data_IF_922628320982
#
_entry.id   IF_922628320982
#
_cell.length_a   1.000
_cell.length_b   1.000
_cell.length_c   1.000
_cell.angle_alpha   90.00
_cell.angle_beta   90.00
_cell.angle_gamma   90.00
#
_symmetry.space_group_name_H-M   'P 1'
#
loop_
_entity.id
_entity.type
_entity.pdbx_description
1 polymer ?
#
# COMPACT_ATOMS: atom_id res chain seq x y z
N UNK A 1 -7.92 7.43 24.55
CA UNK A 1 -7.85 6.41 23.79
C UNK A 1 -9.71 6.17 22.26
N UNK A 2 -8.94 6.33 20.75
CA UNK A 2 -9.81 6.65 20.11
C UNK A 2 -10.37 5.01 19.78
N UNK A 3 -11.59 5.26 19.73
CA UNK A 3 -12.40 4.20 19.38
C UNK A 3 -11.81 4.19 17.53
N UNK A 4 -10.94 2.74 17.57
CA UNK A 4 -10.65 2.78 16.45
C UNK A 4 -11.81 1.63 15.70
N UNK A 5 -12.40 1.89 15.07
CA UNK A 5 -13.53 1.10 14.17
C UNK A 5 -13.11 1.55 12.55
N UNK A 6 -13.34 0.70 11.84
CA UNK A 6 -12.60 0.60 10.55
C UNK A 6 -13.66 0.97 9.61
N UNK A 7 -14.78 1.36 9.74
CA UNK A 7 -15.68 1.95 8.87
C UNK A 7 -15.87 3.62 8.95
N UNK A 8 -15.30 4.30 10.52
CA UNK A 8 -15.48 5.29 11.07
C UNK A 8 -13.80 5.48 10.97
N UNK A 9 -13.09 5.11 10.68
CA UNK A 9 -11.83 5.42 11.33
C UNK A 9 -10.35 5.60 9.83
N UNK A 10 -10.84 7.04 9.46
CA UNK A 10 -9.74 7.17 8.33
C UNK A 10 -8.86 8.11 9.47
N UNK A 11 -7.61 8.47 8.73
CA UNK A 11 -6.41 9.47 9.27
C UNK A 11 -6.71 10.28 8.02
N UNK A 12 -6.29 12.08 8.73
CA UNK A 12 -6.50 12.70 7.63
C UNK A 12 -4.84 12.70 6.79
N UNK A 13 -5.61 12.98 5.78
CA UNK A 13 -4.14 13.38 5.02
C UNK A 13 -3.81 15.13 4.62
N UNK A 14 -2.27 15.12 4.21
CA UNK A 14 -2.21 16.95 4.65
C UNK A 14 -2.61 17.59 3.28
N UNK A 15 -3.48 16.57 2.28
CA UNK A 15 -4.32 17.87 1.48
C UNK A 15 -5.76 18.04 1.23
N UNK A 16 -6.25 17.59 2.95
CA UNK A 16 -7.43 17.60 3.41
C UNK A 16 -8.25 16.57 2.74
N UNK A 17 -7.97 15.25 2.20
CA UNK A 17 -8.26 14.20 1.69
C UNK A 17 -8.28 13.36 3.41
N UNK A 18 -8.89 12.08 3.26
CA UNK A 18 -8.36 11.04 4.27
C UNK A 18 -8.33 9.64 3.91
N UNK A 19 -7.26 8.66 4.86
CA UNK A 19 -7.28 7.19 4.45
C UNK A 19 -7.70 6.40 5.66
N UNK A 20 -8.44 5.19 4.83
CA UNK A 20 -8.71 4.34 6.07
C UNK A 20 -7.31 3.71 6.45
N UNK A 21 -7.45 3.16 7.66
CA UNK A 21 -6.17 2.72 8.35
C UNK A 21 -5.80 1.16 7.90
N UNK A 22 -7.12 0.59 7.89
CA UNK A 22 -6.61 -0.83 7.22
C UNK A 22 -7.39 -0.83 5.90
N UNK A 23 -6.44 -1.72 5.10
CA UNK A 23 -7.12 -1.54 3.11
C UNK A 23 -6.29 -3.25 3.21
N UNK A 24 -6.64 -3.47 1.75
CA UNK A 24 -6.81 -5.15 1.32
C UNK A 24 -5.76 -4.38 0.21
N UNK A 25 -4.61 -5.68 0.35
CA UNK A 25 -3.49 -5.45 -0.86
C UNK A 25 -4.29 -6.86 -1.60
N UNK A 26 -3.89 -6.57 -2.98
CA UNK A 26 -4.32 -7.22 -4.10
C UNK A 26 -3.08 -7.50 -5.15
N UNK A 27 -1.98 -7.99 -4.89
CA UNK A 27 -0.74 -8.89 -5.28
C UNK A 27 -1.04 -9.74 -5.26
N UNK A 28 -1.14 -10.80 -6.32
CA UNK A 28 -1.36 -12.09 -6.43
C UNK A 28 -0.38 -12.51 -7.96
N UNK A 29 0.17 -13.89 -7.59
CA UNK A 29 1.36 -13.84 -9.03
C UNK A 29 -0.04 -14.49 -9.88
N UNK A 30 -0.07 -13.78 -11.03
CA UNK A 30 -1.26 -14.35 -11.87
C UNK A 30 -1.02 -15.50 -12.74
N UNK A 31 0.15 -16.28 -12.11
CA UNK A 31 0.17 -17.63 -12.80
C UNK A 31 -0.36 -18.69 -11.87
N UNK A 32 -0.31 -18.57 -11.04
CA UNK A 32 -0.66 -18.95 -9.77
C UNK A 32 -1.99 -19.04 -8.97
N UNK A 33 -2.13 -17.87 -9.50
CA UNK A 33 -3.99 -17.58 -9.35
C UNK A 33 -4.96 -17.55 -9.95
N UNK A 34 -6.34 -18.21 -9.42
CA UNK A 34 -6.96 -18.66 -10.71
C UNK A 34 -7.78 -16.90 -10.70
N UNK A 35 -8.57 -17.17 -12.16
CA UNK A 35 -9.67 -15.63 -12.59
C UNK A 35 -10.41 -15.70 -11.57
N UNK A 36 -11.02 -14.53 -11.11
CA UNK A 36 -11.71 -14.20 -10.22
C UNK A 36 -11.83 -14.16 -8.63
N UNK A 37 -10.42 -14.79 -8.49
CA UNK A 37 -9.78 -15.05 -7.12
C UNK A 37 -10.03 -13.21 -6.32
N UNK A 38 -9.21 -12.42 -7.15
CA UNK A 38 -9.13 -11.01 -6.38
C UNK A 38 -10.80 -10.29 -6.54
N UNK A 39 -11.33 -10.65 -7.61
CA UNK A 39 -12.90 -10.36 -7.87
C UNK A 39 -13.52 -10.21 -6.24
N UNK A 40 -13.41 -11.97 -6.12
CA UNK A 40 -14.31 -12.52 -5.00
C UNK A 40 -13.58 -11.99 -3.34
N UNK A 41 -12.34 -11.28 -3.59
CA UNK A 41 -11.69 -11.13 -2.33
C UNK A 41 -11.85 -9.50 -2.05
N UNK A 42 -12.27 -8.95 -2.64
CA UNK A 42 -12.70 -7.50 -2.92
C UNK A 42 -13.90 -7.64 -2.18
N UNK A 43 -14.45 -7.96 -3.20
CA UNK A 43 -15.96 -8.17 -2.46
C UNK A 43 -16.31 -8.72 -1.11
N UNK A 44 -15.45 -9.62 -0.74
CA UNK A 44 -15.63 -10.16 0.65
C UNK A 44 -15.31 -9.22 1.62
N UNK A 45 -13.84 -8.67 1.31
CA UNK A 45 -13.50 -7.09 1.81
C UNK A 45 -14.40 -6.50 2.46
N UNK A 46 -15.29 -5.32 1.44
CA UNK A 46 -16.25 -4.68 1.65
C UNK A 46 -17.20 -5.26 2.26
N UNK A 47 -17.49 -6.67 1.95
CA UNK A 47 -18.53 -7.03 3.37
C UNK A 47 -18.09 -6.78 4.18
N UNK A 48 -17.16 -7.30 4.40
CA UNK A 48 -16.58 -7.14 5.90
C UNK A 48 -16.42 -6.38 6.94
N UNK A 49 -16.27 -4.68 5.84
CA UNK A 49 -16.49 -3.76 6.31
C UNK A 49 -15.29 -2.76 5.84
N UNK A 50 -14.60 -3.40 5.37
CA UNK A 50 -13.28 -2.69 4.35
C UNK A 50 -13.51 -1.35 3.44
N UNK A 51 -12.99 -0.42 3.23
CA UNK A 51 -13.46 0.65 2.91
C UNK A 51 -11.75 0.82 1.61
N UNK A 52 -10.78 0.06 1.84
CA UNK A 52 -8.89 0.93 1.37
C UNK A 52 -8.90 -0.30 0.37
N UNK A 53 -8.41 -0.21 -0.96
CA UNK A 53 -8.23 -1.44 -2.01
C UNK A 53 -6.91 -0.87 -2.39
N UNK A 54 -5.88 -1.57 -2.26
CA UNK A 54 -4.69 -1.13 -3.01
C UNK A 54 -4.10 -1.80 -3.75
N UNK A 55 -4.45 -1.58 -4.98
CA UNK A 55 -3.97 -2.27 -6.61
C UNK A 55 -2.83 -1.42 -7.69
N UNK A 56 -2.09 -2.34 -8.57
CA UNK A 56 -1.37 -1.57 -9.45
C UNK A 56 -1.56 -2.49 -10.88
N UNK A 57 -1.44 -1.65 -11.92
CA UNK A 57 -1.39 -2.23 -13.57
C UNK A 57 -0.81 -3.42 -13.08
N UNK A 58 0.42 -3.38 -12.58
CA UNK A 58 1.41 -4.55 -12.84
C UNK A 58 0.86 -5.69 -11.95
N UNK A 59 -0.23 -5.73 -11.13
CA UNK A 59 -0.76 -7.20 -10.42
C UNK A 59 -1.54 -7.78 -11.44
N UNK A 60 -1.73 -7.10 -12.22
CA UNK A 60 -2.80 -7.71 -13.69
C UNK A 60 -4.46 -8.33 -13.15
N UNK A 61 -4.83 -7.24 -12.24
CA UNK A 61 -6.13 -7.55 -11.45
C UNK A 61 -6.81 -6.59 -11.74
N UNK A 62 -6.47 -5.50 -11.83
CA UNK A 62 -7.00 -4.19 -11.83
C UNK A 62 -8.06 -4.19 -12.20
N UNK A 63 -9.15 -4.91 -13.21
CA UNK A 63 -10.42 -5.25 -14.07
C UNK A 63 -11.33 -5.71 -13.11
N UNK A 64 -10.40 -6.69 -12.36
CA UNK A 64 -11.58 -7.20 -11.08
C UNK A 64 -12.24 -6.57 -9.99
N UNK A 65 -11.05 -5.72 -9.52
CA UNK A 65 -10.94 -4.97 -8.39
C UNK A 65 -12.12 -3.55 -8.55
N UNK A 66 -12.27 -3.06 -9.95
CA UNK A 66 -13.14 -2.23 -10.28
C UNK A 66 -14.51 -2.72 -10.52
N UNK A 67 -14.68 -4.49 -11.24
CA UNK A 67 -15.79 -5.00 -11.21
C UNK A 67 -16.37 -5.28 -9.55
N UNK A 68 -15.47 -5.57 -8.37
CA UNK A 68 -16.18 -5.85 -7.69
C UNK A 68 -16.12 -4.32 -6.59
N UNK A 69 -15.60 -3.54 -7.07
CA UNK A 69 -16.32 -2.04 -6.47
C UNK A 69 -17.34 -1.43 -7.07
N UNK A 70 -17.59 -1.95 -8.59
CA UNK A 70 -19.08 -1.00 -8.80
C UNK A 70 -20.39 -2.50 -8.59
N UNK A 71 -19.78 -3.49 -8.65
CA UNK A 71 -20.90 -4.58 -8.12
C UNK A 71 -21.26 -4.41 -6.89
N UNK A 72 -20.55 -3.85 -6.07
CA UNK A 72 -21.20 -3.43 -4.53
C UNK A 72 -21.63 -2.27 -4.47
N UNK A 73 -21.59 -1.34 -5.72
CA UNK A 73 -22.30 -0.04 -4.81
C UNK A 73 -23.79 -0.20 -6.19
N UNK A 74 -23.59 -0.94 -7.41
CA UNK A 74 -25.08 -1.02 -7.75
C UNK A 74 -25.76 -2.16 -6.88
N UNK A 75 -25.34 -2.95 -5.65
CA UNK A 75 -26.20 -3.55 -4.40
C UNK A 75 -26.56 -2.48 -3.58
N UNK A 76 -25.91 -1.26 -3.72
CA UNK A 76 -26.69 -0.46 -2.28
C UNK A 76 -25.24 -0.37 -1.27
N UNK A 77 -24.47 -1.23 -1.22
CA UNK A 77 -23.77 -1.73 -0.28
C UNK A 77 -22.84 -0.62 0.34
N UNK A 78 -22.05 0.13 -0.86
CA UNK A 78 -21.45 1.57 -0.52
C UNK A 78 -21.61 2.16 -1.74
N UNK A 79 -21.39 3.86 -1.97
CA UNK A 79 -21.02 4.61 -2.62
C UNK A 79 -19.68 4.74 -3.24
N UNK A 80 -19.42 5.08 -4.35
CA UNK A 80 -18.59 5.53 -5.01
C UNK A 80 -17.30 6.06 -3.44
N UNK A 81 -17.52 7.78 -3.43
CA UNK A 81 -16.83 8.12 -1.85
C UNK A 81 -16.59 7.55 -0.73
N UNK A 82 -17.01 6.02 -0.72
CA UNK A 82 -16.80 5.85 0.36
C UNK A 82 -15.87 4.39 0.68
N UNK A 83 -15.18 4.34 -0.86
CA UNK A 83 -14.00 3.58 -1.31
C UNK A 83 -13.17 4.11 -1.45
N UNK A 84 -11.67 4.12 -0.86
CA UNK A 84 -10.47 4.56 -1.54
C UNK A 84 -9.79 3.44 -2.16
N UNK A 85 -9.61 3.49 -3.37
CA UNK A 85 -8.80 3.02 -4.27
C UNK A 85 -7.61 3.66 -4.62
N UNK A 86 -6.13 2.84 -4.18
CA UNK A 86 -4.95 3.44 -4.30
C UNK A 86 -4.53 2.68 -5.50
N UNK A 87 -3.93 3.52 -6.83
CA UNK A 87 -3.13 3.10 -7.83
C UNK A 87 -2.10 3.32 -8.19
N UNK A 88 -1.11 2.70 -8.90
CA UNK A 88 0.82 3.22 -8.73
C UNK A 88 0.94 3.29 -10.24
N UNK A 89 1.95 4.35 -10.64
CA UNK A 89 2.70 4.22 -11.99
C UNK A 89 3.81 3.35 -11.87
N UNK A 90 4.10 2.65 -12.49
CA UNK A 90 5.41 1.72 -12.53
C UNK A 90 6.10 2.49 -13.35
N UNK A 91 7.23 1.67 -13.18
CA UNK A 91 8.73 2.15 -13.82
C UNK A 91 9.12 2.66 -14.70
N UNK A 92 8.29 1.85 -15.93
CA UNK A 92 8.48 1.95 -17.01
C UNK A 92 7.94 3.34 -17.70
N UNK A 93 6.82 3.82 -16.61
CA UNK A 93 6.22 5.51 -17.05
C UNK A 93 6.60 6.17 -16.50
N UNK A 94 7.55 6.60 -15.87
CA UNK A 94 8.42 7.59 -14.94
C UNK A 94 8.52 9.06 -16.28
N UNK A 95 9.07 8.65 -17.53
CA UNK A 95 9.36 10.02 -18.30
C UNK A 95 7.04 10.90 -18.25
N UNK A 96 7.63 12.08 -17.82
CA UNK A 96 6.30 12.64 -17.91
C UNK A 96 5.18 12.46 -19.04
N UNK A 97 5.19 12.67 -19.87
CA UNK A 97 4.12 12.17 -21.06
C UNK A 97 3.72 11.01 -21.12
N UNK A 98 4.27 9.94 -20.38
CA UNK A 98 3.75 8.93 -20.03
C UNK A 98 3.08 8.94 -18.69
N UNK A 99 2.73 9.52 -18.33
CA UNK A 99 2.01 9.42 -16.72
C UNK A 99 0.91 9.51 -17.01
N UNK A 100 0.07 10.46 -17.77
CA UNK A 100 -1.18 10.49 -17.83
C UNK A 100 -2.02 9.67 -18.43
N UNK A 101 -1.40 9.27 -19.56
CA UNK A 101 -1.84 8.20 -20.20
C UNK A 101 -2.06 6.84 -19.76
N UNK A 102 -0.83 6.59 -18.97
CA UNK A 102 -0.59 4.91 -17.73
C UNK A 102 -2.05 5.65 -16.78
N UNK A 103 -2.01 6.92 -16.13
CA UNK A 103 -3.66 6.79 -15.08
C UNK A 103 -4.79 6.87 -15.95
N UNK A 104 -5.09 7.33 -17.15
CA UNK A 104 -6.08 6.79 -17.82
C UNK A 104 -6.74 5.56 -18.13
N UNK A 105 -5.41 4.87 -18.77
CA UNK A 105 -5.62 3.22 -18.99
C UNK A 105 -6.23 2.69 -17.40
N UNK A 106 -5.30 3.11 -16.57
CA UNK A 106 -5.75 2.29 -15.21
C UNK A 106 -7.09 2.74 -15.27
N UNK A 107 -7.86 3.73 -15.44
CA UNK A 107 -8.87 4.70 -15.20
C UNK A 107 -9.91 3.51 -15.91
N UNK A 108 -9.38 3.50 -17.17
CA UNK A 108 -10.06 2.57 -18.07
C UNK A 108 -10.26 1.20 -17.79
N UNK A 109 -9.91 0.35 -17.14
CA UNK A 109 -9.45 -0.93 -16.97
C UNK A 109 -10.47 -0.99 -15.24
N UNK A 110 -10.34 -0.19 -14.28
CA UNK A 110 -11.10 0.22 -13.32
C UNK A 110 -12.63 0.58 -13.78
N UNK A 111 -13.15 1.52 -14.57
CA UNK A 111 -14.45 1.84 -15.09
C UNK A 111 -14.51 2.40 -13.99
N UNK A 112 -13.61 3.44 -13.63
CA UNK A 112 -13.36 4.07 -12.55
C UNK A 112 -13.78 5.80 -13.12
N UNK A 113 -13.97 7.02 -12.84
CA UNK A 113 -13.70 8.24 -12.71
C UNK A 113 -12.42 9.44 -12.78
N UNK A 114 -12.06 8.14 -11.06
CA UNK A 114 -11.01 9.15 -10.63
C UNK A 114 -10.00 7.52 -9.99
N UNK A 115 -9.11 7.90 -8.62
CA UNK A 115 -8.44 6.97 -8.35
C UNK A 115 -8.17 8.14 -7.12
N UNK A 116 -8.12 7.54 -5.60
CA UNK A 116 -8.55 8.60 -4.53
C UNK A 116 -6.90 8.84 -4.30
N UNK A 117 -6.04 7.48 -4.60
CA UNK A 117 -4.39 7.39 -4.39
C UNK A 117 -3.83 7.42 -5.24
N UNK A 118 -2.75 8.04 -5.74
CA UNK A 118 -1.62 7.55 -6.84
C UNK A 118 -0.40 7.89 -6.71
N UNK A 119 0.70 6.74 -6.52
CA UNK A 119 1.60 6.60 -5.67
C UNK A 119 2.56 6.25 -7.22
N UNK A 120 3.89 6.96 -7.05
CA UNK A 120 4.92 6.26 -7.67
C UNK A 120 5.13 5.26 -7.03
N UNK A 121 5.48 4.31 -7.59
CA UNK A 121 5.58 2.67 -7.28
C UNK A 121 7.26 2.39 -6.29
N UNK A 122 7.87 2.83 -7.48
CA UNK A 122 8.99 2.81 -7.16
C UNK A 122 10.25 4.15 -7.42
N UNK A 123 11.17 4.35 -6.82
CA UNK A 123 12.32 5.83 -7.48
C UNK A 123 12.92 5.50 -8.51
N UNK A 124 13.19 4.67 -8.85
CA UNK A 124 13.88 4.27 -10.42
C UNK A 124 12.95 3.81 -11.85
N UNK A 125 13.28 4.76 -12.45
CA UNK A 125 12.83 4.52 -13.43
C UNK A 125 13.25 2.95 -14.65
N UNK A 126 12.52 2.32 -14.83
CA UNK A 126 12.92 1.42 -16.27
C UNK A 126 12.48 2.07 -17.68
N UNK A 127 13.54 1.12 -18.60
CA UNK A 127 13.63 1.87 -19.96
C UNK A 127 11.96 1.51 -20.59
N UNK A 128 11.13 2.99 -21.20
CA UNK A 128 10.06 2.80 -21.42
C UNK A 128 9.94 2.05 -22.68
N UNK A 129 8.48 1.24 -22.36
CA UNK A 129 8.13 0.58 -23.80
C UNK A 129 7.27 -0.81 -22.76
N UNK A 130 7.04 -1.66 -23.98
CA UNK A 130 5.69 -2.87 -23.40
C UNK A 130 6.68 -3.59 -22.77
N UNK A 131 7.63 -3.85 -22.59
CA UNK A 131 8.27 -4.86 -21.37
C UNK A 131 8.25 -4.06 -20.03
N UNK A 132 7.43 -4.73 -19.33
CA UNK A 132 7.11 -4.35 -17.79
C UNK A 132 8.70 -4.39 -17.07
N UNK A 133 9.08 -5.21 -17.33
CA UNK A 133 10.61 -5.71 -16.86
C UNK A 133 11.67 -5.55 -17.74
N UNK A 134 11.92 -4.64 -18.29
CA UNK A 134 12.51 -4.67 -19.54
C UNK A 134 14.05 -5.26 -18.71
N UNK A 135 15.38 -6.26 -19.56
CA UNK A 135 16.40 -7.04 -19.04
C UNK A 135 17.26 -6.80 -21.08
N UNK A 136 18.54 -6.93 -20.46
CA UNK A 136 19.56 -6.78 -21.49
C UNK A 136 19.94 -8.45 -21.31
N UNK A 137 20.67 -8.66 -22.47
CA UNK A 137 20.90 -10.09 -22.84
C UNK A 137 21.81 -10.91 -21.71
N UNK A 138 22.08 -10.34 -20.78
CA UNK A 138 23.03 -10.78 -19.58
C UNK A 138 21.87 -11.50 -18.32
N UNK A 139 20.43 -10.60 -18.86
CA UNK A 139 19.33 -10.49 -17.86
C UNK A 139 19.22 -9.69 -16.81
N UNK A 140 19.76 -8.35 -16.65
CA UNK A 140 20.21 -7.29 -15.88
C UNK A 140 18.85 -5.67 -16.70
N UNK A 141 18.20 -5.87 -15.30
CA UNK A 141 17.26 -4.69 -15.54
C UNK A 141 17.88 -3.37 -16.53
N UNK A 142 16.99 -2.91 -17.60
CA UNK A 142 17.65 -1.55 -18.27
C UNK A 142 16.73 -0.50 -17.55
N UNK A 143 17.89 0.28 -16.93
CA UNK A 143 17.33 1.60 -16.16
C UNK A 143 16.90 2.37 -16.97
N UNK A 144 16.46 3.82 -17.01
CA UNK A 144 15.84 5.07 -17.77
C UNK A 144 16.54 6.11 -16.82
N UNK A 145 17.09 7.21 -17.15
CA UNK A 145 17.05 8.41 -16.43
C UNK A 145 15.88 9.67 -16.70
N UNK A 146 15.52 9.51 -15.39
CA UNK A 146 14.12 10.41 -15.80
C UNK A 146 13.97 11.12 -14.37
N UNK A 147 14.18 12.32 -14.37
CA UNK A 147 14.15 13.62 -13.62
C UNK A 147 12.79 12.97 -12.80
N UNK A 148 12.81 12.89 -11.60
CA UNK A 148 11.55 12.12 -10.82
C UNK A 148 10.72 13.47 -10.09
N UNK A 149 11.43 14.76 -10.23
CA UNK A 149 10.95 15.84 -9.95
C UNK A 149 9.24 16.31 -11.38
N UNK A 150 10.74 16.06 -12.39
CA UNK A 150 9.49 15.76 -13.84
C UNK A 150 8.17 14.82 -13.68
N UNK A 151 8.39 13.85 -12.97
CA UNK A 151 7.15 12.48 -13.23
C UNK A 151 6.17 13.20 -11.86
N UNK A 152 6.91 13.52 -10.93
CA UNK A 152 5.59 14.39 -9.61
C UNK A 152 4.94 15.26 -10.52
N UNK A 153 5.51 16.54 -11.41
CA UNK A 153 4.54 17.83 -12.15
C UNK A 153 3.45 17.27 -13.01
N UNK A 154 4.23 16.06 -13.75
CA UNK A 154 2.71 15.48 -14.68
C UNK A 154 1.70 14.80 -13.52
N UNK A 155 2.04 14.28 -12.22
CA UNK A 155 1.12 13.90 -11.26
C UNK A 155 0.62 15.02 -10.88
N UNK A 156 1.34 16.23 -10.67
CA UNK A 156 0.33 16.84 -10.03
C UNK A 156 -0.67 17.69 -11.02
N UNK A 157 -0.62 17.80 -12.49
CA UNK A 157 -1.25 17.64 -13.22
C UNK A 157 -2.50 16.72 -13.52
N UNK A 158 -2.37 15.65 -13.11
CA UNK A 158 -3.41 14.44 -12.85
C UNK A 158 -4.13 14.79 -11.57
N UNK A 159 -3.90 15.51 -10.37
CA UNK A 159 -4.92 15.66 -9.47
C UNK A 159 -5.25 17.05 -9.84
N UNK A 160 -4.80 18.03 -10.84
CA UNK A 160 -5.89 19.15 -10.74
C UNK A 160 -6.63 18.78 -11.98
N UNK A 161 -6.78 17.76 -12.61
CA UNK A 161 -7.44 17.57 -13.91
C UNK A 161 -8.46 16.25 -13.52
N UNK A 162 -8.66 16.09 -11.76
CA UNK A 162 -9.48 15.65 -11.07
C UNK A 162 -9.24 13.99 -11.14
N UNK A 163 -8.11 13.31 -11.48
CA UNK A 163 -8.12 11.92 -12.57
C UNK A 163 -7.15 10.91 -10.42
N UNK A 164 -6.97 12.13 -9.74
CA UNK A 164 -6.33 11.14 -8.72
C UNK A 164 -6.58 12.89 -7.29
N UNK A 165 -7.57 12.04 -6.16
CA UNK A 165 -7.67 12.40 -5.77
C UNK A 165 -6.77 13.52 -4.40
N UNK A 166 -5.39 12.19 -4.54
CA UNK A 166 -4.06 12.18 -3.87
C UNK A 166 -2.92 11.94 -4.01
N UNK A 167 -1.75 12.46 -3.77
CA UNK A 167 -0.83 11.47 -5.02
C UNK A 167 0.44 11.70 -3.53
N UNK A 168 0.64 10.13 -3.68
CA UNK A 168 1.96 9.56 -2.75
C UNK A 168 2.98 9.17 -3.79
N UNK A 169 4.08 8.45 -2.90
CA UNK A 169 5.17 7.65 -3.55
C UNK A 169 5.23 6.18 -2.87
N UNK A 170 6.17 5.61 -3.10
CA UNK A 170 6.29 4.26 -2.63
C UNK A 170 7.99 3.56 -2.50
N UNK A 171 8.18 3.28 -1.23
CA UNK A 171 10.18 2.90 -1.30
C UNK A 171 10.71 4.35 -1.37
N UNK A 172 10.34 5.25 -1.43
CA UNK A 172 11.18 6.31 -1.02
C UNK A 172 11.92 6.58 0.08
N UNK A 173 13.06 6.80 0.04
CA UNK A 173 14.03 7.51 1.37
C UNK A 173 13.59 8.48 1.95
N UNK A 174 14.64 9.04 3.00
CA UNK A 174 14.32 10.32 3.31
C UNK A 174 14.69 11.37 1.94
N UNK A 175 16.26 11.09 1.32
CA UNK A 175 16.70 11.98 0.54
C UNK A 175 15.68 12.06 -0.90
N UNK A 176 14.78 11.10 -1.15
CA UNK A 176 14.01 11.19 -2.03
C UNK A 176 12.81 12.32 -2.01
N UNK A 177 12.52 11.97 -0.51
CA UNK A 177 11.18 12.51 -0.14
C UNK A 177 11.57 13.79 -0.39
N UNK A 178 13.11 14.27 0.11
CA UNK A 178 13.41 15.72 0.48
C UNK A 178 13.36 16.29 -0.80
N UNK A 179 13.82 15.39 -2.07
CA UNK A 179 13.94 16.44 -3.18
C UNK A 179 12.60 16.47 -3.65
N UNK A 180 11.40 15.10 -3.99
CA UNK A 180 10.25 15.95 -4.33
C UNK A 180 9.93 17.48 -3.69
N UNK A 181 10.05 17.35 -2.11
CA UNK A 181 8.76 17.77 -1.26
C UNK A 181 10.00 19.38 -1.23
N UNK A 182 11.12 19.56 -2.04
CA UNK A 182 12.09 20.94 -2.57
C UNK A 182 11.97 21.29 -3.92
N UNK A 183 11.36 20.38 -4.45
CA UNK A 183 10.93 21.00 -5.98
C UNK A 183 10.67 22.18 -6.17
N UNK A 184 11.33 22.58 -6.79
CA UNK A 184 10.63 24.15 -7.46
C UNK A 184 9.77 24.47 -8.16
N UNK A 185 8.71 25.38 -7.39
CA UNK A 185 7.27 25.28 -7.98
C UNK A 185 6.66 24.21 -7.34
N UNK A 186 6.97 23.79 -6.38
CA UNK A 186 6.18 22.20 -5.86
C UNK A 186 4.80 23.17 -5.75
N UNK A 187 3.83 22.12 -5.89
CA UNK A 187 1.92 22.43 -6.20
C UNK A 187 1.93 21.73 -4.80
N UNK A 188 1.85 20.27 -4.97
CA UNK A 188 1.13 19.46 -3.96
C UNK A 188 2.46 18.53 -3.19
N UNK A 189 2.74 18.63 -2.25
CA UNK A 189 3.91 17.33 -1.64
C UNK A 189 2.74 16.04 -1.23
N UNK A 190 4.07 15.20 -1.62
CA UNK A 190 3.63 13.75 -1.20
C UNK A 190 2.43 13.59 -0.26
N UNK A 191 1.41 12.77 0.02
CA UNK A 191 0.51 12.98 1.33
C UNK A 191 1.34 10.80 1.74
N UNK A 192 1.65 10.71 1.55
CA UNK A 192 1.92 8.70 1.97
C UNK A 192 3.58 8.74 1.14
N UNK A 193 3.98 8.04 2.03
CA UNK A 193 4.86 6.67 1.41
C UNK A 193 4.97 5.48 1.96
N UNK A 194 4.52 4.84 0.76
CA UNK A 194 4.31 3.45 0.59
C UNK A 194 5.47 1.81 1.14
N UNK A 195 5.91 1.57 2.43
CA UNK A 195 7.02 1.10 2.36
C UNK A 195 6.85 -0.41 3.16
N UNK A 196 7.53 -1.38 2.99
CA UNK A 196 7.74 -2.44 3.76
C UNK A 196 7.62 -2.24 5.07
N UNK A 197 6.67 -2.68 6.01
CA UNK A 197 6.44 -2.29 7.06
C UNK A 197 5.44 -3.32 8.51
N UNK A 198 6.42 -3.68 9.84
CA UNK A 198 6.04 -4.84 10.31
C UNK A 198 7.22 -4.97 11.54
N UNK A 199 6.49 -5.64 12.64
CA UNK A 199 7.76 -5.87 13.64
C UNK A 199 9.02 -6.37 13.94
N UNK A 200 9.38 -6.39 12.46
CA UNK A 200 10.94 -6.98 12.11
C UNK A 200 11.31 -6.15 11.27
N UNK A 201 10.44 -4.99 10.92
CA UNK A 201 11.14 -4.06 10.06
C UNK A 201 10.57 -2.20 10.28
N UNK A 202 10.47 -2.31 11.67
CA UNK A 202 9.80 -0.91 11.92
C UNK A 202 9.85 0.54 11.49
N UNK A 203 10.81 0.74 10.54
CA UNK A 203 11.03 1.96 10.48
C UNK A 203 10.72 3.06 10.89
N UNK A 204 11.84 3.23 12.05
CA UNK A 204 11.39 4.03 13.16
C UNK A 204 12.03 5.44 12.84
N UNK A 205 13.17 5.97 11.72
CA UNK A 205 13.59 6.83 11.38
C UNK A 205 12.83 7.24 10.27
N UNK A 206 12.33 6.60 9.71
CA UNK A 206 11.44 7.19 8.62
C UNK A 206 10.79 7.61 8.94
N UNK A 207 9.46 6.95 9.64
CA UNK A 207 8.19 6.91 10.36
C UNK A 207 7.98 8.59 11.29
N UNK A 208 9.45 8.97 12.21
CA UNK A 208 9.62 10.30 12.74
C UNK A 208 9.64 10.98 11.36
N UNK A 209 10.86 10.97 10.65
CA UNK A 209 10.63 11.81 9.67
C UNK A 209 9.33 12.39 8.66
N UNK A 210 8.55 11.22 8.18
CA UNK A 210 7.48 11.71 7.99
C UNK A 210 6.35 11.84 8.16
N UNK A 211 6.28 11.60 9.84
CA UNK A 211 5.41 12.25 10.84
C UNK A 211 5.57 13.70 11.07
N UNK A 212 7.08 14.57 11.18
CA UNK A 212 7.15 15.41 11.22
C UNK A 212 6.70 16.26 9.45
N UNK A 213 6.83 15.91 8.61
CA UNK A 213 6.37 16.72 7.50
C UNK A 213 4.95 15.93 6.89
N UNK A 214 4.36 15.43 7.96
CA UNK A 214 2.53 15.35 7.68
C UNK A 214 2.71 13.88 6.60
N UNK A 215 3.39 13.27 6.38
CA UNK A 215 3.23 12.42 5.35
C UNK A 215 3.07 10.97 6.04
N UNK A 216 1.97 10.25 5.94
CA UNK A 216 1.61 8.99 6.28
C UNK A 216 2.39 7.66 5.39
N UNK A 217 2.95 6.76 6.59
CA UNK A 217 3.10 5.82 6.26
C UNK A 217 1.97 4.86 6.20
N UNK A 218 2.61 4.13 4.90
CA UNK A 218 1.47 2.88 4.49
C UNK A 218 2.18 1.24 4.43
N UNK A 219 2.24 1.01 5.29
CA UNK A 219 2.43 -0.34 5.31
C UNK A 219 1.91 -1.34 4.57
N UNK A 220 3.26 -2.06 3.95
CA UNK A 220 2.80 -3.42 2.88
C UNK A 220 3.71 -4.47 3.85
N UNK A 221 3.03 -5.91 3.36
CA UNK A 221 3.74 -6.58 3.89
C UNK A 221 3.68 -6.58 5.52
N UNK A 222 2.53 -5.91 6.28
CA UNK A 222 2.44 -6.04 7.49
C UNK A 222 3.05 -6.98 8.54
N UNK A 223 2.30 -8.78 7.85
CA UNK A 223 2.21 -9.50 8.31
C UNK A 223 3.63 -10.53 7.75
N UNK A 224 5.05 -9.97 6.93
CA UNK A 224 5.68 -10.60 6.59
C UNK A 224 5.04 -10.69 4.92
N UNK A 225 5.34 -12.07 4.33
CA UNK A 225 4.67 -12.09 2.48
C UNK A 225 4.25 -13.84 3.04
N UNK A 226 4.32 -13.90 1.96
CA UNK A 226 3.72 -15.37 1.46
C UNK A 226 5.34 -16.40 1.20
N UNK A 227 6.28 -15.22 0.78
CA UNK A 227 7.71 -16.17 1.31
C UNK A 227 7.58 -16.77 -0.14
N UNK A 228 7.41 -16.09 -1.46
CA UNK A 228 7.45 -16.63 -2.75
C UNK A 228 8.76 -16.25 -2.99
N UNK A 229 9.64 -16.93 -3.23
CA UNK A 229 11.67 -17.29 -2.78
C UNK A 229 12.10 -16.23 -4.59
N UNK A 230 11.05 -16.10 -5.32
CA UNK A 230 11.82 -15.70 -6.60
C UNK A 230 11.86 -13.45 -6.12
N UNK A 231 11.21 -13.50 -4.26
CA UNK A 231 11.61 -11.59 -4.92
C UNK A 231 11.44 -11.71 -3.30
N UNK A 232 11.52 -12.40 -2.26
CA UNK A 232 11.48 -12.77 -0.91
C UNK A 232 12.01 -13.23 -0.61
N UNK A 233 12.92 -12.96 1.19
CA UNK A 233 13.88 -13.51 1.66
C UNK A 233 13.23 -14.64 2.79
N UNK A 234 13.49 -15.69 1.97
CA UNK A 234 12.84 -17.07 2.60
C UNK A 234 13.62 -17.05 4.01
N UNK A 235 15.13 -16.66 3.66
CA UNK A 235 16.11 -16.85 4.95
C UNK A 235 15.91 -16.59 6.35
N UNK A 236 15.10 -15.36 6.10
CA UNK A 236 14.27 -14.79 7.69
C UNK A 236 13.52 -15.31 8.58
N UNK A 237 13.48 -15.06 9.92
CA UNK A 237 12.54 -15.91 10.36
C UNK A 237 10.78 -15.38 10.14
N UNK A 238 10.24 -16.32 9.66
CA UNK A 238 8.66 -15.79 9.81
C UNK A 238 8.26 -14.95 11.13
N UNK A 239 7.49 -13.85 10.83
CA UNK A 239 7.07 -12.98 11.65
C UNK A 239 6.04 -13.44 12.35
N UNK A 240 4.77 -14.21 12.06
CA UNK A 240 4.07 -14.86 12.85
C UNK A 240 4.27 -16.00 13.71
N UNK A 241 5.67 -16.06 13.58
CA UNK A 241 5.81 -17.18 14.45
C UNK A 241 6.43 -16.15 15.98
N UNK A 242 6.78 -15.31 15.68
CA UNK A 242 7.36 -14.68 16.80
C UNK A 242 6.85 -15.17 18.38
N UNK A 243 7.75 -15.32 19.55
CA UNK A 243 6.96 -15.82 20.78
C UNK A 243 5.79 -14.94 21.27
N UNK A 244 6.76 -13.14 21.53
CA UNK A 244 6.65 -12.02 21.99
C UNK A 244 4.74 -11.74 21.34
N UNK A 245 4.84 -12.00 19.99
CA UNK A 245 3.63 -11.59 19.28
C UNK A 245 2.52 -12.61 19.64
N UNK A 246 2.81 -14.51 19.84
CA UNK A 246 2.00 -14.96 19.73
C UNK A 246 1.20 -14.38 21.55
N UNK A 247 2.29 -14.75 22.38
CA UNK A 247 1.97 -14.19 24.11
C UNK A 247 1.33 -12.85 24.14
N UNK A 248 1.05 -12.35 23.61
CA UNK A 248 0.33 -10.81 23.59
C UNK A 248 -0.98 -11.68 22.85
N UNK A 249 -0.48 -11.93 21.55
CA UNK A 249 -2.09 -12.60 21.14
C UNK A 249 -2.97 -13.49 22.41
N UNK A 250 -2.53 -13.88 22.77
CA UNK A 250 -3.12 -15.07 23.94
C UNK A 250 -4.02 -13.76 24.73
N UNK A 251 -3.11 -12.85 25.58
CA UNK A 251 -3.86 -11.83 26.35
C UNK A 251 -5.52 -11.75 26.27
N UNK A 252 -5.27 -11.05 24.80
CA UNK A 252 -6.77 -10.48 24.03
C UNK A 252 -7.15 -11.62 23.03
N UNK A 253 -6.68 -13.12 23.54
CA UNK A 253 -7.82 -13.66 22.40
C UNK A 253 -7.55 -13.29 20.97
N UNK A 254 -6.21 -13.02 20.67
CA UNK A 254 -6.36 -12.78 19.21
C UNK A 254 -4.77 -12.97 18.72
N UNK A 255 -4.80 -13.64 17.37
CA UNK A 255 -3.76 -14.13 16.75
C UNK A 255 -2.22 -12.95 16.44
N UNK A 256 -1.14 -13.61 16.28
CA UNK A 256 0.06 -12.91 15.81
C UNK A 256 -0.09 -11.76 14.77
N UNK A 257 -0.82 -11.83 13.76
CA UNK A 257 -1.36 -11.77 12.65
C UNK A 257 -1.99 -10.45 13.01
N UNK A 258 -3.33 -10.60 13.93
CA UNK A 258 -4.14 -9.45 14.17
C UNK A 258 -3.15 -8.60 15.72
N UNK A 259 -2.73 -8.87 16.07
CA UNK A 259 -1.36 -8.00 16.89
C UNK A 259 -0.61 -7.48 16.07
N UNK A 260 0.05 -7.75 14.98
CA UNK A 260 1.16 -6.95 13.89
C UNK A 260 0.06 -6.06 13.60
N UNK A 261 -1.10 -6.05 12.71
CA UNK A 261 -1.47 -5.51 12.47
C UNK A 261 -2.07 -4.01 13.28
N UNK A 262 -2.45 -4.65 14.31
CA UNK A 262 -2.84 -3.36 15.24
C UNK A 262 -1.27 -2.77 16.32
N UNK A 263 -0.40 -3.05 16.35
CA UNK A 263 0.69 -2.19 16.78
C UNK A 263 0.86 -1.09 15.08
N UNK A 264 1.20 -1.54 14.34
CA UNK A 264 1.02 -0.48 13.31
C UNK A 264 0.32 0.43 13.10
N UNK A 265 -1.31 -0.11 12.92
CA UNK A 265 -2.04 0.86 13.27
C UNK A 265 -2.41 2.19 14.83
N UNK A 266 -1.83 1.57 15.56
CA UNK A 266 -1.83 2.29 16.46
C UNK A 266 -0.37 3.23 16.88
N UNK A 267 0.46 2.79 16.27
CA UNK A 267 1.28 4.09 15.75
C UNK A 267 1.59 5.02 14.87
N UNK A 268 -0.06 4.83 13.90
CA UNK A 268 -0.61 5.63 13.09
C UNK A 268 0.12 5.53 11.58
N UNK A 269 0.82 4.03 11.57
CA UNK A 269 0.83 3.04 10.42
C UNK A 269 -0.43 3.26 9.41
N UNK A 270 -0.82 3.20 8.38
CA UNK A 270 -1.99 2.24 7.56
C UNK A 270 -1.39 0.95 7.62
N UNK A 271 -2.60 0.01 7.24
CA UNK A 271 -1.65 -1.46 6.95
C UNK A 271 -3.06 -2.02 5.85
N UNK A 272 -2.06 -2.38 5.02
CA UNK A 272 -2.78 -3.71 3.55
C UNK A 272 -2.44 -4.59 3.37
N UNK A 273 -2.99 -5.72 4.23
CA UNK A 273 -2.21 -6.87 4.52
C UNK A 273 -2.93 -7.74 2.83
N UNK A 274 -2.38 -8.55 2.56
CA UNK A 274 -3.05 -9.19 1.18
C UNK A 274 -3.34 -10.28 2.03
N UNK A 275 -4.49 -10.45 1.34
CA UNK A 275 -4.97 -12.17 1.75
C UNK A 275 -6.46 -12.45 0.70
N UNK A 276 -6.19 -13.25 -0.12
CA UNK A 276 -7.76 -13.70 -0.99
C UNK A 276 -8.59 -15.10 -0.01
N UNK A 277 -8.01 -14.69 1.19
CA UNK A 277 -8.95 -16.54 2.05
C UNK A 277 -9.65 -15.52 2.67
N UNK A 278 -11.12 -15.68 2.40
CA UNK A 278 -12.06 -14.91 3.00
C UNK A 278 -12.21 -15.05 4.76
N UNK A 279 -12.01 -15.91 5.19
CA UNK A 279 -11.76 -16.17 6.93
C UNK A 279 -10.70 -15.30 7.30
N UNK A 280 -9.51 -14.96 6.51
CA UNK A 280 -8.44 -14.20 7.26
C UNK A 280 -8.56 -13.13 6.98
N UNK A 281 -9.23 -13.01 5.47
CA UNK A 281 -9.65 -11.34 5.12
C UNK A 281 -10.51 -10.46 6.34
N UNK A 282 -11.87 -11.59 6.96
CA UNK A 282 -12.62 -11.13 8.14
C UNK A 282 -11.80 -11.03 9.53
N UNK A 283 -10.71 -12.03 9.57
CA UNK A 283 -9.89 -12.07 11.44
C UNK A 283 -8.76 -10.50 10.92
N UNK A 284 -8.34 -10.25 9.92
CA UNK A 284 -7.75 -8.90 9.67
C UNK A 284 -8.41 -7.55 9.70
N UNK A 285 -9.68 -7.53 9.85
CA UNK A 285 -10.19 -6.79 10.12
C UNK A 285 -10.47 -6.39 11.77
N UNK A 286 -10.78 -7.41 12.58
CA UNK A 286 -10.79 -7.45 14.02
C UNK A 286 -9.61 -7.10 14.68
N UNK A 287 -9.39 -5.75 14.21
CA UNK A 287 -8.08 -5.48 15.19
C UNK A 287 -8.67 -4.01 15.73
N UNK A 288 -9.97 -3.78 15.84
CA UNK A 288 -10.33 -2.85 16.39
C UNK A 288 -11.26 -2.78 18.13
N UNK A 289 -11.45 -3.50 18.14
CA UNK A 289 -12.27 -3.93 19.40
C UNK A 289 -11.42 -4.24 20.65
N UNK A 290 -9.96 -3.94 20.49
CA UNK A 290 -9.02 -3.96 21.36
C UNK A 290 -7.90 -3.12 21.52
N UNK A 291 -6.70 -2.82 22.61
CA UNK A 291 -5.55 -1.51 22.12
C UNK A 291 -4.49 -2.30 22.95
N UNK A 292 -3.71 -2.27 22.46
CA UNK A 292 -2.14 -2.72 22.81
C UNK A 292 -1.60 -1.50 23.90
N UNK A 293 -1.54 -2.10 25.46
CA UNK A 293 -0.37 -1.33 26.02
C UNK A 293 0.19 -0.51 25.53
N UNK A 294 1.14 0.24 26.48
CA UNK A 294 2.45 1.18 26.10
C UNK A 294 3.19 0.14 26.44
N UNK A 295 3.65 -0.62 27.09
CA UNK A 295 4.64 -1.40 27.66
C UNK A 295 4.53 -2.12 26.39
N UNK A 296 3.28 -2.75 25.83
CA UNK A 296 3.20 -4.07 24.82
C UNK A 296 3.80 -3.09 23.54
N UNK A 297 3.02 -2.35 23.03
CA UNK A 297 3.67 -1.28 22.28
C UNK A 297 5.56 -1.50 21.88
N UNK A 298 6.08 -0.81 23.34
CA UNK A 298 7.73 -0.80 23.14
C UNK A 298 8.34 -2.20 22.80
N UNK A 299 7.76 -3.34 23.81
CA UNK A 299 8.26 -4.94 23.08
C UNK A 299 7.70 -5.32 21.94
N UNK A 300 6.98 -4.69 21.16
CA UNK A 300 6.95 -4.98 19.95
C UNK A 300 8.16 -3.91 19.19
N UNK A 301 8.35 -3.19 19.60
CA UNK A 301 8.89 -2.24 18.90
C UNK A 301 10.49 -2.44 18.98
N UNK A 302 10.56 -3.51 19.91
CA UNK A 302 12.08 -3.85 20.23
C UNK A 302 12.18 -4.97 19.59
N UNK A 303 11.31 -6.10 18.89
CA UNK A 303 11.25 -6.80 18.26
C UNK A 303 12.23 -6.61 16.83
N UNK A 304 12.13 -5.44 16.29
CA UNK A 304 12.50 -4.77 14.96
C UNK A 304 14.15 -5.45 14.44
N UNK A 305 14.48 -6.03 14.08
CA UNK A 305 15.62 -6.71 13.04
C UNK A 305 15.93 -6.01 11.74
N UNK A 306 15.42 -4.95 12.01
CA UNK A 306 15.65 -4.43 10.33
C UNK A 306 16.12 -5.44 9.12
N UNK A 307 15.00 -6.31 9.10
CA UNK A 307 14.59 -7.95 8.22
C UNK A 307 13.52 -7.43 7.16
N UNK A 308 14.05 -6.95 5.76
CA UNK A 308 13.61 -6.85 4.86
C UNK A 308 13.15 -8.16 3.79
N UNK A 309 11.97 -8.38 4.03
CA UNK A 309 11.25 -9.41 3.99
C UNK A 309 11.35 -9.55 1.67
N UNK A 310 10.85 -8.26 1.10
CA UNK A 310 10.62 -8.05 -0.25
C UNK A 310 11.78 -7.42 -0.29
N UNK A 311 12.20 -8.07 -1.32
CA UNK A 311 13.82 -7.45 -2.25
C UNK A 311 13.33 -6.80 -3.42
N UNK A 312 13.61 -5.63 -3.41
CA UNK A 312 13.62 -4.52 -4.03
C UNK A 312 14.12 -4.63 -5.39
N UNK A 313 13.70 -3.98 -6.82
CA UNK A 313 14.41 -4.19 -7.72
C UNK A 313 15.13 -3.28 -8.22
N UNK A 314 16.20 -3.10 -7.05
CA UNK A 314 17.49 -2.16 -7.31
C UNK A 314 18.45 -3.01 -7.31
#
# INVERSE_FOLDING_TARGET
TMNLTAESHRIPLSDGNSIPLLGLGTYADPQKTPKGSCLEAVKTAIDAGYRHIDGAFVYFNEHEVGQAIREKIAEGKIKREDIFYCGKLWNTCHPPELVRPTLEKTLKILQLDYVDLYIIELPMAFKPGDALYPKDENGKFIYHETDLCATWEALEACKDAGLAKSLGVSNFNRRQLEMIMNKPGLKYKPVSNQVECHPYFTQPKLLEFCRQHDIVIVGYSPLGTSRDESWVNVSSPPLLKDSVLNAIGKKYNKTAAQIALRFNVQRGVVVIPKSFNPQRIRENFQIFDFSLTETEMKEIEALNKNVRYVELLM
#
